data_IF_818627354196
#
_entry.id   IF_818627354196
#
_cell.length_a   1.000
_cell.length_b   1.000
_cell.length_c   1.000
_cell.angle_alpha   90.00
_cell.angle_beta   90.00
_cell.angle_gamma   90.00
#
_symmetry.space_group_name_H-M   'P 1'
#
loop_
_entity.id
_entity.type
_entity.pdbx_description
1 polymer ?
#
# COMPACT_ATOMS: atom_id res chain seq x y z
N UNK A 1 0.72 0.90 -4.22
CA UNK A 1 1.47 1.11 -2.69
C UNK A 1 0.50 0.73 -1.67
N UNK A 2 0.18 0.20 -0.72
CA UNK A 2 -0.32 0.38 0.18
C UNK A 2 0.07 0.84 1.04
N UNK A 3 -0.55 1.97 2.68
CA UNK A 3 -0.32 2.50 3.96
C UNK A 3 0.28 1.72 4.78
N UNK A 4 1.53 2.26 5.42
CA UNK A 4 2.06 1.60 6.81
C UNK A 4 2.26 2.64 7.70
N UNK A 5 1.28 3.95 8.02
CA UNK A 5 1.84 4.42 8.76
C UNK A 5 3.05 6.30 8.38
N UNK A 6 2.73 7.40 8.92
CA UNK A 6 3.06 8.59 9.14
C UNK A 6 3.82 8.61 10.29
N UNK A 7 4.81 9.12 10.72
CA UNK A 7 5.23 9.60 12.28
C UNK A 7 5.61 10.90 11.82
N UNK A 8 5.34 11.97 12.35
CA UNK A 8 5.32 13.77 12.30
C UNK A 8 5.33 14.12 10.80
N UNK A 9 4.48 13.61 10.28
CA UNK A 9 4.15 14.30 8.39
C UNK A 9 4.62 13.21 7.43
N UNK A 10 6.17 12.71 8.11
CA UNK A 10 7.17 11.93 7.22
C UNK A 10 6.52 10.30 7.21
N UNK A 11 6.95 9.34 5.93
CA UNK A 11 6.89 7.93 6.16
C UNK A 11 7.64 7.00 6.89
N UNK A 12 6.40 6.15 7.61
CA UNK A 12 7.13 4.92 8.70
C UNK A 12 8.67 5.09 7.96
N UNK A 13 9.80 3.75 8.50
CA UNK A 13 10.84 3.21 8.09
C UNK A 13 9.92 2.06 6.92
N UNK A 14 8.66 1.83 7.63
CA UNK A 14 8.27 0.77 6.40
C UNK A 14 7.23 1.26 5.08
N UNK A 15 7.10 2.38 5.48
CA UNK A 15 6.32 2.99 4.29
C UNK A 15 7.25 3.39 3.33
N UNK A 16 8.16 4.53 3.62
CA UNK A 16 9.48 4.35 3.16
C UNK A 16 9.84 3.72 1.99
N UNK A 17 10.41 2.43 2.62
CA UNK A 17 10.82 1.34 1.83
C UNK A 17 10.10 0.54 0.75
N UNK A 18 8.94 0.40 1.05
CA UNK A 18 7.54 0.43 0.00
C UNK A 18 7.45 1.29 -1.22
N UNK A 19 7.59 2.37 -0.69
CA UNK A 19 7.61 3.73 -1.77
C UNK A 19 8.82 3.84 -2.70
N UNK A 20 9.84 3.49 -1.77
CA UNK A 20 11.47 2.83 -2.60
C UNK A 20 11.49 1.82 -3.68
N UNK A 21 10.68 0.20 -3.13
CA UNK A 21 11.08 -0.46 -3.74
C UNK A 21 9.49 0.24 -5.08
N UNK A 22 8.95 0.83 -5.02
CA UNK A 22 7.84 0.95 -6.06
C UNK A 22 8.38 2.13 -7.22
N UNK A 23 9.04 3.02 -7.03
CA UNK A 23 10.19 3.75 -7.56
C UNK A 23 11.06 3.14 -7.85
N UNK A 24 11.70 2.03 -7.46
CA UNK A 24 12.58 1.18 -8.19
C UNK A 24 12.24 0.70 -9.11
N UNK A 25 11.27 0.02 -9.36
CA UNK A 25 10.51 -0.57 -10.68
C UNK A 25 9.66 0.33 -11.56
N UNK A 26 9.05 1.72 -10.77
CA UNK A 26 9.11 2.99 -11.52
C UNK A 26 10.57 3.60 -12.39
N UNK A 27 11.23 3.40 -12.13
CA UNK A 27 12.83 4.11 -12.60
C UNK A 27 13.47 2.81 -13.14
N UNK A 28 13.16 1.50 -13.38
CA UNK A 28 13.34 0.40 -14.40
C UNK A 28 12.25 0.21 -15.15
N UNK A 29 11.66 0.73 -15.98
CA UNK A 29 10.28 0.69 -16.33
C UNK A 29 9.53 -0.37 -16.18
N UNK A 30 9.21 -0.88 -15.18
CA UNK A 30 8.43 -2.20 -14.89
C UNK A 30 7.01 -1.51 -14.71
N UNK A 31 6.86 -0.54 -14.21
CA UNK A 31 5.55 -0.35 -14.00
C UNK A 31 5.43 1.69 -14.31
N UNK A 32 4.36 1.94 -15.27
CA UNK A 32 4.71 3.17 -15.85
C UNK A 32 3.96 4.10 -14.57
N UNK A 33 2.94 3.72 -13.96
CA UNK A 33 2.55 4.95 -13.12
C UNK A 33 2.38 4.59 -11.23
N UNK A 34 2.09 4.63 -10.29
CA UNK A 34 2.58 4.73 -8.88
C UNK A 34 1.08 5.56 -8.47
N UNK A 35 0.05 4.02 -7.89
CA UNK A 35 -0.81 4.41 -7.27
C UNK A 35 -0.64 4.25 -5.43
N UNK A 36 -0.69 5.29 -4.94
CA UNK A 36 -0.52 5.28 -3.37
C UNK A 36 -2.19 5.25 -2.66
N UNK A 37 -2.42 4.19 -2.12
CA UNK A 37 -3.57 3.86 -1.86
C UNK A 37 -3.32 4.09 0.16
N UNK A 38 -4.03 5.16 0.69
CA UNK A 38 -3.66 4.71 2.24
C UNK A 38 -4.97 5.85 2.89
N UNK A 39 -5.03 6.25 4.45
CA UNK A 39 -5.86 6.33 5.45
C UNK A 39 -5.46 8.01 5.22
N UNK A 40 -6.54 8.73 4.80
CA UNK A 40 -7.16 10.26 5.47
C UNK A 40 -7.99 11.09 5.61
N UNK A 41 -8.26 9.78 6.68
CA UNK A 41 -9.49 9.95 7.87
C UNK A 41 -9.54 11.45 8.60
N UNK A 42 -8.37 12.17 8.95
CA UNK A 42 -8.61 12.68 9.97
C UNK A 42 -7.27 13.49 8.73
N UNK A 43 -8.03 15.20 9.74
CA UNK A 43 -7.18 16.33 9.02
C UNK A 43 -5.48 16.44 9.29
N UNK A 44 -5.62 15.97 10.44
CA UNK A 44 -4.30 15.77 10.88
C UNK A 44 -3.35 14.41 10.48
N UNK A 45 -3.98 13.88 9.62
CA UNK A 45 -3.30 12.90 9.05
C UNK A 45 -3.40 12.05 7.51
N UNK A 46 -2.26 12.36 6.76
CA UNK A 46 -2.46 12.13 5.30
C UNK A 46 -1.32 11.90 4.74
N UNK A 47 -1.06 10.66 5.09
CA UNK A 47 -0.45 9.53 4.67
C UNK A 47 -0.01 9.63 3.10
N UNK A 48 -0.72 9.60 2.39
CA UNK A 48 -0.98 9.65 0.69
C UNK A 48 -0.13 11.22 0.41
N UNK A 49 -0.31 11.87 0.88
CA UNK A 49 0.42 13.27 0.49
C UNK A 49 1.88 12.89 1.02
N UNK A 50 2.34 12.59 2.31
CA UNK A 50 3.95 12.44 2.63
C UNK A 50 3.65 11.38 1.57
N UNK A 51 3.59 10.36 1.29
CA UNK A 51 3.95 9.12 0.42
C UNK A 51 4.17 10.07 -1.40
N UNK A 52 3.50 10.63 -1.70
CA UNK A 52 3.83 11.41 -2.88
C UNK A 52 5.23 12.36 -2.54
N UNK A 53 5.10 13.16 -1.73
CA UNK A 53 6.43 14.23 -1.59
C UNK A 53 7.65 13.55 -1.49
N UNK A 54 7.15 12.47 -0.88
CA UNK A 54 8.57 11.07 -0.90
C UNK A 54 8.92 10.50 -2.35
N UNK A 55 7.80 10.04 -2.50
CA UNK A 55 8.12 9.84 -4.78
C UNK A 55 8.19 10.75 -5.19
N UNK A 56 7.87 12.03 -5.13
CA UNK A 56 9.01 13.23 -5.48
C UNK A 56 9.85 13.62 -5.58
N UNK A 57 10.24 13.41 -4.02
CA UNK A 57 11.74 13.62 -4.15
C UNK A 57 12.84 13.00 -4.89
N UNK A 58 12.22 11.02 -4.33
CA UNK A 58 13.11 10.73 -5.11
C UNK A 58 12.43 10.42 -6.79
N UNK A 59 12.35 11.59 -7.59
CA UNK A 59 12.39 12.10 -8.60
C UNK A 59 10.99 11.47 -9.53
N UNK A 60 10.50 11.09 -8.99
CA UNK A 60 8.71 10.40 -9.81
C UNK A 60 8.09 11.44 -9.97
N UNK A 61 8.03 11.97 -11.35
CA UNK A 61 7.11 13.22 -11.87
C UNK A 61 5.72 13.14 -11.27
N UNK A 62 5.23 14.27 -10.67
CA UNK A 62 3.76 14.28 -10.01
C UNK A 62 2.99 13.70 -10.89
N UNK A 63 2.67 13.59 -12.20
CA UNK A 63 2.07 13.04 -13.12
C UNK A 63 1.75 11.76 -13.23
N UNK A 64 2.77 11.20 -12.90
CA UNK A 64 2.70 9.46 -12.60
C UNK A 64 2.22 9.01 -11.20
N UNK A 65 1.87 9.87 -10.38
CA UNK A 65 1.75 9.55 -9.10
C UNK A 65 0.28 9.42 -8.96
N UNK A 66 -0.61 8.70 -8.43
CA UNK A 66 -2.27 8.99 -8.34
C UNK A 66 -2.35 8.44 -6.60
N UNK A 67 -3.21 9.08 -6.29
CA UNK A 67 -3.53 9.58 -4.84
C UNK A 67 -4.64 8.87 -4.62
N UNK A 68 -4.80 7.84 -3.46
CA UNK A 68 -6.38 6.96 -3.07
C UNK A 68 -6.61 7.57 -1.84
N UNK A 69 -7.27 8.66 -1.33
CA UNK A 69 -7.36 9.24 0.11
C UNK A 69 -8.29 7.62 0.90
N UNK A 70 -8.82 7.21 0.08
CA UNK A 70 -9.84 6.16 0.83
C UNK A 70 -9.55 4.31 0.76
N UNK A 71 -7.80 4.48 1.34
CA UNK A 71 -7.41 3.24 1.57
C UNK A 71 -7.17 2.30 3.05
N UNK A 72 -8.40 2.49 3.42
CA UNK A 72 -8.27 1.87 4.85
C UNK A 72 -8.27 0.83 5.12
N UNK A 73 -8.49 0.00 4.58
CA UNK A 73 -7.83 -1.25 4.45
C UNK A 73 -7.27 -2.02 2.78
N UNK A 74 -6.76 -3.38 3.33
CA UNK A 74 -5.96 -4.30 2.11
C UNK A 74 -7.26 -4.17 1.25
N UNK A 75 -9.23 -4.56 1.06
CA UNK A 75 -9.70 -5.23 0.35
C UNK A 75 -10.21 -3.83 0.12
N UNK A 76 -10.25 -2.57 0.79
CA UNK A 76 -10.42 -1.43 0.23
C UNK A 76 -9.61 -0.52 -0.53
N UNK A 77 -8.15 -0.61 -0.63
CA UNK A 77 -7.70 -0.44 -1.71
C UNK A 77 -7.76 -1.34 -3.05
N UNK A 78 -7.80 -2.37 -3.06
CA UNK A 78 -7.89 -3.50 -3.77
C UNK A 78 -9.19 -3.35 -4.59
N UNK A 79 -10.06 -3.22 -4.18
CA UNK A 79 -11.31 -2.48 -4.51
C UNK A 79 -11.54 -1.03 -5.42
N UNK A 80 -11.00 -0.36 -4.50
CA UNK A 80 -10.60 0.97 -5.60
C UNK A 80 -10.23 1.16 -6.41
N UNK A 81 -8.46 0.53 -6.57
CA UNK A 81 -7.32 0.02 -7.70
C UNK A 81 -8.17 0.17 -8.67
N UNK A 82 -9.63 -1.34 -8.98
CA UNK A 82 -9.97 -1.78 -9.64
C UNK A 82 -11.05 -0.93 -10.01
N UNK A 83 -12.40 0.03 -9.33
CA UNK A 83 -13.62 0.33 -9.78
C UNK A 83 -13.15 1.56 -9.89
N UNK A 84 -12.22 2.71 -9.17
CA UNK A 84 -12.45 3.66 -9.18
C UNK A 84 -10.71 4.49 -9.85
N UNK A 85 -9.75 3.48 -9.94
CA UNK A 85 -8.66 3.51 -10.98
C UNK A 85 -8.29 2.90 -12.23
N UNK A 86 -9.50 2.16 -12.01
CA UNK A 86 -9.59 0.95 -13.67
C UNK A 86 -8.35 0.12 -13.34
N UNK A 87 -7.39 -0.15 -12.42
CA UNK A 87 -6.23 -0.74 -12.22
C UNK A 87 -6.72 -2.43 -12.31
N UNK A 88 -6.26 -2.98 -13.70
CA UNK A 88 -6.38 -4.28 -14.04
C UNK A 88 -5.29 -5.11 -13.60
N UNK A 89 -4.14 -4.47 -13.85
CA UNK A 89 -2.98 -4.97 -13.99
C UNK A 89 -1.76 -4.30 -12.45
N UNK A 90 -1.37 -5.23 -11.70
CA UNK A 90 -0.57 -4.16 -10.94
C UNK A 90 0.40 -5.41 -10.33
N UNK A 91 1.65 -3.90 -10.01
CA UNK A 91 3.02 -4.55 -8.91
C UNK A 91 2.41 -4.22 -7.31
N UNK A 92 2.13 -5.06 -6.64
CA UNK A 92 1.63 -3.99 -4.93
C UNK A 92 3.23 -4.63 -4.27
N UNK A 93 3.96 -3.70 -3.59
CA UNK A 93 4.78 -3.70 -2.73
C UNK A 93 4.25 -3.11 -1.66
N UNK A 94 4.58 -4.00 -0.39
CA UNK A 94 4.18 -3.94 0.61
C UNK A 94 5.31 -4.85 1.46
N UNK A 95 5.39 -5.10 2.95
CA UNK A 95 6.31 -5.86 3.55
C UNK A 95 6.15 -7.36 3.31
N UNK A 96 7.07 -8.33 3.36
CA UNK A 96 6.60 -9.45 3.23
C UNK A 96 5.97 -10.59 4.04
N UNK A 97 5.62 -9.74 5.16
CA UNK A 97 4.52 -10.84 6.37
C UNK A 97 3.21 -10.08 5.55
N UNK A 98 2.85 -9.14 5.07
CA UNK A 98 1.84 -8.54 4.36
C UNK A 98 1.53 -8.82 3.17
N UNK A 99 2.64 -9.30 2.26
CA UNK A 99 2.22 -9.31 0.72
C UNK A 99 1.48 -10.36 0.36
N UNK A 100 1.50 -11.93 1.31
CA UNK A 100 0.46 -12.98 0.20
C UNK A 100 -1.24 -12.49 0.43
N UNK A 101 -1.58 -11.58 1.43
CA UNK A 101 -2.92 -11.42 1.77
C UNK A 101 -3.16 -10.03 1.01
N UNK A 102 -2.37 -9.55 0.62
CA UNK A 102 -2.70 -8.28 -0.49
C UNK A 102 -2.59 -8.72 -1.63
N UNK A 103 -2.11 -9.44 -2.55
CA UNK A 103 -1.57 -9.95 -3.56
C UNK A 103 -3.08 -11.10 -3.52
N UNK A 104 -3.23 -12.02 -2.53
CA UNK A 104 -4.32 -12.90 -2.69
C UNK A 104 -6.33 -12.14 -2.88
N UNK A 105 -6.24 -10.98 -1.75
CA UNK A 105 -7.10 -10.08 -2.17
C UNK A 105 -7.40 -9.44 -3.34
N UNK A 106 -6.41 -8.87 -3.84
CA UNK A 106 -6.28 -8.26 -5.30
C UNK A 106 -6.76 -9.14 -6.10
N UNK A 107 -6.46 -10.48 -6.64
CA UNK A 107 -6.67 -11.46 -7.35
C UNK A 107 -7.89 -11.97 -7.26
N UNK A 108 -8.37 -12.02 -6.16
CA UNK A 108 -10.11 -12.49 -5.90
C UNK A 108 -10.91 -11.39 -6.13
N UNK A 109 -10.30 -9.81 -6.29
CA UNK A 109 -11.41 -9.17 -7.01
C UNK A 109 -11.39 -8.91 -8.05
N UNK A 110 -10.13 -9.60 -8.94
CA UNK A 110 -10.37 -9.82 -10.26
C UNK A 110 -9.14 -8.99 -10.98
N UNK A 111 -7.71 -8.60 -10.02
CA UNK A 111 -6.72 -7.99 -10.88
C UNK A 111 -5.51 -8.83 -10.98
N UNK A 112 -5.01 -8.92 -11.67
CA UNK A 112 -4.04 -9.13 -12.60
C UNK A 112 -2.41 -9.22 -11.15
N UNK A 113 -2.30 -9.62 -9.96
CA UNK A 113 -1.68 -8.67 -9.40
C UNK A 113 -0.29 -9.85 -9.09
N UNK A 114 0.64 -9.35 -8.90
CA UNK A 114 2.21 -10.19 -8.59
C UNK A 114 2.64 -9.09 -7.48
N UNK A 115 3.69 -9.63 -6.70
CA UNK A 115 4.28 -8.82 -5.70
C UNK A 115 5.24 -8.46 -5.54
N UNK A 116 5.87 -7.29 -5.17
CA UNK A 116 7.62 -6.95 -4.40
C UNK A 116 7.46 -6.93 -2.99
N UNK A 117 7.74 -7.74 -2.39
CA UNK A 117 8.12 -8.05 -0.71
C UNK A 117 9.37 -6.96 -0.35
N UNK A 118 9.10 -5.79 0.08
CA UNK A 118 10.00 -5.18 1.40
C UNK A 118 10.66 -5.98 2.57
N UNK A 119 11.80 -5.72 2.83
CA UNK A 119 12.01 -6.19 4.20
C UNK A 119 11.18 -6.00 5.28
N UNK A 120 10.86 -7.20 6.16
CA UNK A 120 9.71 -7.10 7.41
C UNK A 120 10.26 -6.34 8.29
N UNK A 121 11.45 -6.76 9.11
CA UNK A 121 11.76 -6.09 10.62
C UNK A 121 13.20 -5.77 11.00
N UNK A 122 13.24 -5.78 9.22
CA UNK A 122 15.21 -4.27 8.96
C UNK A 122 14.44 -3.52 7.83
N UNK A 123 15.08 -2.08 8.23
CA UNK A 123 15.18 -0.96 7.36
C UNK A 123 16.14 -0.53 7.42
N UNK A 124 17.26 -0.80 5.75
CA UNK A 124 17.94 -0.21 5.73
C UNK A 124 18.46 1.25 5.14
N UNK A 125 16.86 1.93 4.74
CA UNK A 125 17.32 3.26 4.29
C UNK A 125 17.72 4.63 4.92
N UNK A 126 18.47 5.23 4.75
CA UNK A 126 19.06 6.49 5.09
C UNK A 126 19.53 6.47 6.28
N UNK A 127 20.45 6.19 6.78
CA UNK A 127 21.63 6.48 7.58
C UNK A 127 21.27 5.95 9.31
N UNK A 128 20.06 4.69 9.09
CA UNK A 128 20.07 4.22 10.42
C UNK A 128 19.67 2.63 9.93
N UNK A 129 20.01 1.59 10.33
CA UNK A 129 19.30 0.01 10.46
C UNK A 129 18.42 0.75 11.61
N UNK A 130 16.85 0.57 11.26
CA UNK A 130 16.01 0.14 12.52
C UNK A 130 15.69 -1.86 12.33
N UNK A 131 15.74 -1.89 13.27
CA UNK A 131 15.08 -3.11 13.77
C UNK A 131 14.21 -3.28 14.80
N UNK A 132 13.06 -4.05 14.26
CA UNK A 132 11.87 -3.95 15.00
C UNK A 132 11.91 -4.62 16.73
N UNK A 133 11.55 -4.57 17.19
CA UNK A 133 11.68 -5.65 18.73
C UNK A 133 10.43 -7.00 18.27
N UNK A 134 11.27 -7.96 19.04
CA UNK A 134 10.78 -9.33 19.43
C UNK A 134 9.11 -9.25 19.30
N UNK A 135 8.67 -8.04 20.84
CA UNK A 135 7.30 -7.98 20.79
C UNK A 135 6.53 -6.92 19.29
N UNK A 136 7.31 -6.05 19.00
CA UNK A 136 6.56 -5.52 17.67
C UNK A 136 6.25 -6.73 16.79
N UNK A 137 7.67 -7.60 16.19
CA UNK A 137 7.21 -8.61 15.41
C UNK A 137 6.06 -9.64 15.80
N UNK A 138 5.88 -10.24 16.99
CA UNK A 138 4.79 -10.85 17.15
C UNK A 138 3.79 -9.75 17.30
N UNK A 139 3.23 -8.76 17.67
CA UNK A 139 2.44 -7.93 17.69
C UNK A 139 1.85 -7.93 16.05
N UNK A 140 2.90 -7.86 15.04
CA UNK A 140 2.37 -7.25 14.23
C UNK A 140 2.18 -8.67 12.92
N UNK A 141 2.49 -9.84 13.26
CA UNK A 141 2.16 -11.17 13.16
C UNK A 141 1.23 -11.82 13.61
N UNK A 142 0.58 -11.60 14.51
CA UNK A 142 -0.73 -11.47 15.04
C UNK A 142 -1.71 -10.99 14.54
N UNK A 143 -1.68 -9.46 14.65
CA UNK A 143 -2.84 -8.58 13.78
C UNK A 143 -2.90 -9.33 12.37
N UNK A 144 -1.46 -9.48 11.44
CA UNK A 144 -1.86 -10.15 10.01
C UNK A 144 -2.58 -11.39 10.27
N UNK A 145 -2.64 -12.45 11.02
CA UNK A 145 -3.46 -13.74 10.97
C UNK A 145 -4.48 -13.41 11.30
N UNK A 146 -4.94 -12.46 11.96
CA UNK A 146 -6.33 -11.89 12.57
C UNK A 146 -6.99 -11.43 10.86
N UNK A 147 -6.22 -10.38 10.06
CA UNK A 147 -6.24 -9.86 8.99
C UNK A 147 -6.65 -10.91 8.00
N UNK A 148 -5.59 -12.14 7.76
CA UNK A 148 -6.10 -13.05 7.01
C UNK A 148 -7.30 -13.73 6.76
N UNK A 149 -7.45 -13.97 8.37
CA UNK A 149 -8.94 -14.60 8.47
C UNK A 149 -9.97 -13.90 8.21
N UNK A 150 -10.09 -12.19 8.35
CA UNK A 150 -10.85 -11.07 7.84
C UNK A 150 -10.92 -10.79 6.23
N UNK A 151 -9.76 -11.08 5.35
CA UNK A 151 -9.35 -11.10 4.17
C UNK A 151 -10.61 -12.12 3.35
N UNK A 152 -10.28 -13.24 3.69
CA UNK A 152 -11.25 -14.51 3.69
C UNK A 152 -12.73 -14.16 3.99
N UNK A 153 -12.77 -13.65 4.75
CA UNK A 153 -14.41 -13.17 4.84
C UNK A 153 -15.08 -12.44 4.37
N UNK A 154 -14.30 -11.19 4.14
CA UNK A 154 -14.55 -10.23 3.38
C UNK A 154 -14.81 -10.63 1.91
N UNK A 155 -13.85 -11.76 0.82
CA UNK A 155 -13.58 -11.60 0.12
C UNK A 155 -14.68 -12.61 -0.30
N UNK A 156 -15.19 -13.75 0.14
CA UNK A 156 -15.75 -15.03 0.12
C UNK A 156 -17.47 -14.74 1.02
N UNK A 157 -17.56 -14.15 1.44
CA UNK A 157 -19.05 -14.23 2.49
C UNK A 157 -19.20 -12.53 2.22
N UNK A 158 -18.78 -11.65 2.97
CA UNK A 158 -19.16 -10.35 2.93
C UNK A 158 -19.45 -9.05 1.54
N UNK A 159 -18.38 -9.24 1.08
CA UNK A 159 -18.40 -8.45 -0.28
C UNK A 159 -18.45 -7.36 -0.02
N UNK A 160 -18.09 -6.71 1.18
CA UNK A 160 -18.52 -5.12 1.78
C UNK A 160 -18.09 -4.43 0.86
N UNK A 161 -18.90 -3.07 0.43
CA UNK A 161 -18.10 -2.03 -0.16
C UNK A 161 -17.50 -1.10 0.49
N UNK A 162 -16.32 -0.22 -0.74
CA UNK A 162 -15.87 0.75 0.37
C UNK A 162 -16.32 1.73 0.90
N UNK A 163 -15.63 2.09 2.60
CA UNK A 163 -16.39 3.21 3.10
C UNK A 163 -16.69 4.38 2.37
N UNK A 164 -15.76 4.76 1.33
CA UNK A 164 -15.63 5.67 0.10
C UNK A 164 -15.65 4.95 -1.33
N UNK A 165 -16.72 5.16 -1.95
CA UNK A 165 -16.47 4.59 -3.01
C UNK A 165 -16.23 5.83 -4.11
N UNK A 166 -16.86 6.83 -4.10
CA UNK A 166 -16.31 8.08 -4.83
C UNK A 166 -16.77 7.60 -6.51
N UNK A 167 -16.66 8.93 -6.94
CA UNK A 167 -16.28 8.73 -8.62
C UNK A 167 -14.97 7.66 -9.44
N UNK A 168 -15.43 7.29 -10.66
CA UNK A 168 -14.06 6.84 -11.64
C UNK A 168 -13.59 8.10 -11.71
N UNK A 169 -12.63 8.31 -11.41
CA UNK A 169 -10.90 8.53 -11.94
C UNK A 169 -10.15 8.03 -12.71
N UNK A 170 -9.76 7.10 -13.33
CA UNK A 170 -8.80 6.73 -13.56
C UNK A 170 -7.59 6.36 -13.42
N UNK A 171 -6.27 5.55 -13.87
CA UNK A 171 -4.98 6.00 -13.62
C UNK A 171 -4.89 5.93 -14.78
N UNK A 172 -4.35 7.03 -15.31
CA UNK A 172 -3.85 7.94 -16.62
C UNK A 172 -2.24 8.18 -16.84
#
# INVERSE_FOLDING_TARGET
>A
VPGAGIINGEPTPALAERIYGAVALYRLGKVQKLLFSGDNSSIHYDEVTAMRRYAMSLGVPAEDITLDYAGFSTYETCYRARDIFGVRKVVIVTQSYHLPRAVYTARQLGIDAVGLGMPDWTSAQVRRTIHYTAGEMVFYTLREALAILKALWDVHVAHPLPTYLGPFEGID
#
